data_IF_694831675851
#
_entry.id   IF_694831675851
#
_cell.length_a   1.000
_cell.length_b   1.000
_cell.length_c   1.000
_cell.angle_alpha   90.00
_cell.angle_beta   90.00
_cell.angle_gamma   90.00
#
_symmetry.space_group_name_H-M   'P 1'
#
loop_
_entity.id
_entity.type
_entity.pdbx_description
1 polymer ?
#
# COMPACT_ATOMS: atom_id res chain seq x y z
N UNK A 1 2.40 8.01 -36.29
CA UNK A 1 2.39 7.43 -35.18
C UNK A 1 1.26 7.56 -33.95
N UNK A 2 0.37 7.04 -33.41
CA UNK A 2 -0.27 7.54 -31.72
C UNK A 2 0.35 8.21 -31.05
N UNK A 3 0.01 9.27 -30.85
CA UNK A 3 0.56 9.94 -29.23
C UNK A 3 -0.71 10.34 -28.30
N UNK A 4 -0.29 9.96 -27.34
CA UNK A 4 -1.49 9.78 -25.89
C UNK A 4 -1.91 11.50 -25.92
N UNK A 5 -2.68 12.68 -25.80
CA UNK A 5 -2.43 14.10 -25.32
C UNK A 5 -1.88 13.94 -23.66
N UNK A 6 -2.28 13.18 -23.01
CA UNK A 6 -2.29 13.00 -21.61
C UNK A 6 -1.32 12.20 -20.84
N UNK A 7 -0.28 11.49 -22.33
CA UNK A 7 1.00 10.71 -21.29
C UNK A 7 1.46 11.47 -20.61
N UNK A 8 1.60 12.48 -20.12
CA UNK A 8 2.58 13.00 -19.12
C UNK A 8 1.46 13.13 -18.03
N UNK A 9 0.36 13.09 -17.77
CA UNK A 9 -0.26 13.10 -16.55
C UNK A 9 -0.03 11.90 -16.39
N UNK A 10 -0.21 10.62 -17.45
CA UNK A 10 -0.65 9.45 -17.18
C UNK A 10 0.75 8.97 -16.08
N UNK A 11 1.76 9.12 -17.03
CA UNK A 11 3.10 8.98 -16.24
C UNK A 11 3.64 9.40 -14.86
N UNK A 12 2.98 10.82 -14.74
CA UNK A 12 3.01 11.86 -13.35
C UNK A 12 2.24 10.98 -12.32
N UNK A 13 1.00 9.99 -12.80
CA UNK A 13 0.14 9.38 -11.90
C UNK A 13 1.00 7.76 -11.56
N UNK A 14 1.27 7.46 -12.10
CA UNK A 14 2.01 6.41 -12.28
C UNK A 14 3.51 6.87 -11.23
N UNK A 15 3.94 7.77 -11.26
CA UNK A 15 4.49 7.86 -10.09
C UNK A 15 4.27 7.84 -9.06
N UNK A 16 2.89 8.41 -8.79
CA UNK A 16 2.44 9.31 -7.60
C UNK A 16 2.29 7.72 -6.80
N UNK A 17 1.46 7.01 -8.24
CA UNK A 17 1.39 5.32 -6.99
C UNK A 17 2.52 4.93 -6.28
N UNK A 18 3.83 4.26 -7.36
CA UNK A 18 5.18 4.30 -6.70
C UNK A 18 5.20 4.76 -5.77
N UNK A 19 5.22 5.90 -5.10
CA UNK A 19 5.60 6.91 -4.21
C UNK A 19 4.68 6.24 -3.55
N UNK A 20 3.62 6.08 -2.91
CA UNK A 20 2.34 5.73 -2.29
C UNK A 20 2.85 4.41 -1.63
N UNK A 21 3.17 3.54 -2.73
CA UNK A 21 3.83 2.03 -2.48
C UNK A 21 4.49 2.11 -1.83
N UNK A 22 5.43 2.52 -1.70
CA UNK A 22 7.16 2.68 -1.28
C UNK A 22 6.54 2.94 -0.09
N UNK A 23 5.81 4.36 0.51
CA UNK A 23 4.90 4.85 1.31
C UNK A 23 4.48 3.57 2.23
N UNK A 24 2.78 3.14 2.10
CA UNK A 24 2.82 1.85 2.24
C UNK A 24 3.55 1.03 2.72
N UNK A 25 4.56 0.42 2.18
CA UNK A 25 5.81 -0.67 2.59
C UNK A 25 6.67 0.05 3.51
N UNK A 26 6.57 1.08 3.76
CA UNK A 26 7.52 1.46 4.98
C UNK A 26 6.77 1.84 6.70
N UNK A 27 5.28 2.25 6.01
CA UNK A 27 4.54 2.18 7.34
C UNK A 27 4.05 0.51 7.67
N UNK A 28 3.77 -0.28 6.45
CA UNK A 28 3.29 -1.71 7.52
C UNK A 28 4.56 -2.16 7.72
N UNK A 29 5.97 -2.06 7.38
CA UNK A 29 7.38 -2.14 8.16
C UNK A 29 7.06 -1.69 9.83
N UNK A 30 7.08 -0.67 10.10
CA UNK A 30 6.78 0.06 11.05
C UNK A 30 5.75 -0.27 11.77
N UNK A 31 4.72 -0.41 11.65
CA UNK A 31 3.20 -1.71 12.47
C UNK A 31 3.95 -2.62 13.04
N UNK A 32 4.74 -4.11 11.99
CA UNK A 32 5.68 -4.73 12.14
C UNK A 32 6.36 -4.95 13.42
N UNK A 33 7.28 -4.30 12.88
CA UNK A 33 8.21 -3.83 14.22
C UNK A 33 7.67 -3.05 15.62
N UNK A 34 6.61 -2.40 15.66
CA UNK A 34 6.28 -2.03 17.04
C UNK A 34 5.03 -2.94 17.30
N UNK A 35 4.80 -4.36 16.62
CA UNK A 35 3.97 -5.33 16.63
C UNK A 35 5.12 -6.61 17.63
N UNK A 36 6.19 -6.25 17.12
CA UNK A 36 7.02 -6.91 17.87
C UNK A 36 7.76 -6.76 19.19
N UNK A 37 7.82 -5.27 18.96
CA UNK A 37 7.85 -4.79 20.70
C UNK A 37 7.03 -5.13 21.64
N UNK A 38 5.69 -5.09 21.10
CA UNK A 38 4.66 -5.43 22.15
C UNK A 38 4.67 -6.66 22.12
N UNK A 39 4.97 -7.49 21.49
CA UNK A 39 4.94 -9.12 21.88
C UNK A 39 5.84 -9.44 22.78
N UNK A 40 7.07 -8.74 22.49
CA UNK A 40 8.37 -8.54 23.15
C UNK A 40 8.32 -8.18 24.74
N UNK A 41 7.41 -7.12 25.11
CA UNK A 41 7.20 -6.16 26.32
C UNK A 41 5.91 -7.37 27.46
N UNK A 42 4.81 -8.19 26.05
CA UNK A 42 4.19 -9.28 26.66
C UNK A 42 5.13 -10.25 27.58
N UNK A 43 5.50 -11.43 26.68
CA UNK A 43 6.16 -12.33 27.01
C UNK A 43 7.22 -11.98 27.84
N UNK A 44 7.90 -10.74 27.96
CA UNK A 44 8.54 -10.42 29.35
C UNK A 44 7.67 -10.16 30.73
N UNK A 45 6.56 -9.57 30.03
CA UNK A 45 5.52 -9.61 31.84
C UNK A 45 4.92 -10.67 31.74
N UNK A 46 5.08 -11.68 30.75
CA UNK A 46 4.79 -13.35 31.30
C UNK A 46 5.45 -13.70 32.16
N UNK A 47 7.06 -13.88 31.60
CA UNK A 47 7.80 -14.10 32.24
C UNK A 47 8.06 -13.95 34.00
N UNK A 48 8.22 -12.57 34.69
CA UNK A 48 8.50 -12.22 35.37
C UNK A 48 7.13 -12.40 36.41
N UNK A 49 6.17 -12.77 35.73
CA UNK A 49 5.01 -13.16 36.70
C UNK A 49 5.08 -14.28 37.01
N UNK A 50 5.47 -15.55 35.94
CA UNK A 50 6.11 -16.82 36.24
C UNK A 50 7.15 -16.66 37.82
N UNK A 51 8.08 -15.97 37.36
CA UNK A 51 8.98 -16.08 38.55
C UNK A 51 8.50 -15.31 39.23
N UNK A 52 7.92 -14.98 39.53
CA UNK A 52 7.50 -14.43 40.81
C UNK A 52 6.54 -15.06 41.66
N UNK A 53 5.68 -15.75 40.79
CA UNK A 53 5.42 -16.98 41.88
C UNK A 53 6.17 -18.10 42.28
N UNK A 54 7.07 -18.47 41.14
CA UNK A 54 8.33 -19.20 41.95
C UNK A 54 8.72 -18.78 42.87
N UNK A 55 9.48 -17.87 43.15
CA UNK A 55 9.68 -17.00 44.32
C UNK A 55 8.99 -16.63 45.78
N UNK A 56 7.76 -16.82 45.47
CA UNK A 56 6.84 -16.83 46.41
C UNK A 56 6.41 -18.06 47.29
N UNK A 57 6.96 -19.61 46.39
CA UNK A 57 6.90 -20.13 46.99
C UNK A 57 8.00 -20.74 48.05
N UNK A 58 9.17 -20.45 47.42
CA UNK A 58 10.49 -19.96 48.34
C UNK A 58 10.47 -18.99 49.39
N UNK A 59 10.22 -19.40 50.11
CA UNK A 59 10.18 -18.16 51.92
C UNK A 59 11.39 -16.97 51.28
N UNK A 60 10.68 -16.07 49.88
CA UNK A 60 11.72 -14.70 49.82
C UNK A 60 11.36 -13.84 50.34
N UNK A 61 11.78 -12.63 50.56
CA UNK A 61 11.69 -11.67 51.56
C UNK A 61 11.26 -10.49 50.66
N UNK A 62 9.97 -9.96 51.92
CA UNK A 62 8.68 -9.31 51.10
C UNK A 62 9.82 -7.84 50.18
N UNK A 63 10.73 -7.83 50.54
CA UNK A 63 11.66 -6.38 49.54
C UNK A 63 12.03 -6.87 48.15
N UNK A 64 11.73 -7.96 47.92
CA UNK A 64 11.62 -8.80 46.48
C UNK A 64 10.75 -8.83 45.73
N UNK A 65 9.92 -9.35 46.46
CA UNK A 65 8.25 -9.55 46.06
C UNK A 65 7.79 -8.31 45.62
N UNK A 66 7.60 -6.48 46.45
CA UNK A 66 7.82 -5.64 46.23
C UNK A 66 8.50 -4.83 45.03
N UNK A 67 9.75 -5.54 44.52
CA UNK A 67 10.32 -4.72 43.29
C UNK A 67 9.98 -5.60 41.91
N UNK A 68 9.75 -7.36 42.43
CA UNK A 68 8.86 -7.51 41.08
C UNK A 68 7.37 -6.94 40.63
N UNK A 69 6.78 -6.75 41.81
CA UNK A 69 5.17 -6.27 42.17
C UNK A 69 5.37 -4.64 40.85
N UNK A 70 6.03 -4.06 41.70
CA UNK A 70 6.63 -2.58 40.71
C UNK A 70 6.65 -2.62 39.56
N UNK A 71 7.71 -3.78 39.16
CA UNK A 71 8.30 -3.79 37.92
C UNK A 71 6.90 -4.29 36.89
N UNK A 72 5.91 -5.19 37.14
CA UNK A 72 5.46 -5.98 36.56
C UNK A 72 4.19 -4.85 36.45
N UNK A 73 4.01 -3.54 37.20
CA UNK A 73 3.43 -2.21 37.13
C UNK A 73 3.93 -1.65 36.23
N UNK A 74 4.94 -1.09 36.19
CA UNK A 74 5.93 -0.48 34.88
C UNK A 74 5.35 -1.19 33.32
N UNK A 75 5.82 -2.26 33.41
CA UNK A 75 5.89 -3.13 32.27
C UNK A 75 3.92 -3.00 31.68
N UNK A 76 2.99 -3.04 32.55
CA UNK A 76 1.91 -2.88 32.16
C UNK A 76 1.42 -2.13 31.86
N UNK A 77 1.83 -0.33 32.24
CA UNK A 77 1.80 0.90 31.83
C UNK A 77 2.30 0.65 30.40
N UNK A 78 3.45 0.34 30.00
CA UNK A 78 4.53 0.22 28.53
C UNK A 78 3.95 -0.45 27.68
N UNK A 79 3.15 -1.70 28.32
CA UNK A 79 2.55 -2.40 27.48
C UNK A 79 1.17 -1.51 26.68
N UNK A 80 0.69 -0.74 27.60
CA UNK A 80 -0.54 -0.06 27.56
C UNK A 80 -0.19 1.14 25.96
N UNK A 81 0.94 2.11 26.70
CA UNK A 81 1.37 3.07 25.73
C UNK A 81 1.83 2.16 24.35
N UNK A 82 2.45 1.06 24.50
CA UNK A 82 3.08 -0.13 23.20
C UNK A 82 1.85 -0.09 22.04
N UNK A 83 0.89 -0.29 22.99
CA UNK A 83 -0.81 -0.50 22.20
C UNK A 83 -1.13 0.29 21.68
N UNK A 84 -1.24 1.66 22.29
CA UNK A 84 -1.15 2.88 21.45
C UNK A 84 -0.71 3.48 20.25
N UNK A 85 0.85 2.92 19.96
CA UNK A 85 1.24 3.10 19.22
C UNK A 85 1.04 2.40 18.00
N UNK A 86 1.37 0.85 18.28
CA UNK A 86 0.63 -0.29 17.46
C UNK A 86 -0.75 0.03 16.71
N UNK A 87 -1.31 0.78 17.38
CA UNK A 87 -3.00 1.41 16.89
C UNK A 87 -2.89 2.81 15.75
N UNK A 88 -2.07 3.87 16.58
CA UNK A 88 -1.25 4.89 15.53
C UNK A 88 -0.83 4.17 14.02
N UNK A 89 0.42 3.30 14.62
CA UNK A 89 0.83 2.58 13.30
C UNK A 89 -0.38 2.21 12.30
N UNK A 90 -1.12 1.19 12.63
CA UNK A 90 -2.34 0.93 12.23
C UNK A 90 -3.44 1.87 11.34
N UNK A 91 -3.89 2.46 11.99
CA UNK A 91 -4.42 4.03 11.61
C UNK A 91 -3.69 4.57 10.17
N UNK A 92 -2.39 4.78 10.33
CA UNK A 92 -1.44 5.19 9.13
C UNK A 92 -1.66 4.04 7.95
N UNK A 93 -0.98 2.97 8.27
CA UNK A 93 -1.28 1.86 7.00
C UNK A 93 -2.94 1.93 6.42
N UNK A 94 -3.50 2.09 7.30
CA UNK A 94 -4.98 2.42 6.58
C UNK A 94 -5.26 3.78 5.60
N UNK A 95 -4.49 4.86 6.13
CA UNK A 95 -4.80 6.05 5.88
C UNK A 95 -3.70 5.94 3.99
N UNK A 96 -2.69 5.44 4.51
CA UNK A 96 -1.64 5.23 2.76
C UNK A 96 -2.54 4.01 2.16
N UNK A 97 -3.49 2.87 2.44
CA UNK A 97 -3.84 2.08 1.85
C UNK A 97 -5.13 2.84 0.65
N UNK A 98 -5.62 3.34 1.75
CA UNK A 98 -6.94 4.85 1.26
C UNK A 98 -6.53 5.20 0.07
N UNK A 99 -5.33 6.23 0.36
CA UNK A 99 -4.55 7.00 -0.75
C UNK A 99 -4.45 6.66 -1.98
N UNK A 100 -3.78 5.44 -1.91
CA UNK A 100 -2.88 4.12 -2.53
C UNK A 100 -4.72 3.68 -3.82
N UNK A 101 -5.79 3.53 -3.04
CA UNK A 101 -6.60 3.65 -3.85
C UNK A 101 -7.62 4.26 -4.86
N UNK A 102 -7.29 5.32 -4.22
CA UNK A 102 -7.98 6.81 -4.85
C UNK A 102 -7.00 7.22 -5.81
N UNK A 103 -5.74 6.98 -5.83
CA UNK A 103 -4.19 7.12 -7.09
C UNK A 103 -4.68 5.93 -8.12
N UNK A 104 -4.76 4.93 -7.80
CA UNK A 104 -4.98 3.72 -8.51
C UNK A 104 -6.30 3.85 -9.28
N UNK A 105 -7.29 4.06 -8.71
CA UNK A 105 -8.63 4.66 -9.36
C UNK A 105 -8.02 5.88 -10.43
N UNK A 106 -7.90 6.41 -9.98
CA UNK A 106 -7.54 7.63 -11.03
C UNK A 106 -6.26 7.52 -12.07
N UNK A 107 -5.52 6.63 -11.83
CA UNK A 107 -4.95 6.37 -12.74
C UNK A 107 -5.52 4.86 -13.93
N UNK A 108 -6.26 4.35 -13.42
CA UNK A 108 -6.86 3.30 -14.29
C UNK A 108 -8.19 4.24 -15.08
N UNK A 109 -8.97 5.18 -14.92
CA UNK A 109 -9.58 5.74 -15.29
C UNK A 109 -8.68 6.81 -17.19
N UNK A 110 -7.61 6.75 -16.66
CA UNK A 110 -6.85 7.39 -17.76
C UNK A 110 -6.42 6.45 -18.74
N UNK A 111 -5.82 5.13 -17.89
CA UNK A 111 -5.84 4.19 -18.79
C UNK A 111 -6.58 3.54 -20.25
N UNK A 112 -7.87 3.35 -19.14
CA UNK A 112 -9.15 3.47 -19.82
C UNK A 112 -9.33 4.39 -21.07
N UNK A 113 -9.07 5.73 -20.74
CA UNK A 113 -9.33 6.58 -21.93
C UNK A 113 -8.47 6.70 -22.67
N UNK A 114 -6.91 6.37 -22.67
CA UNK A 114 -5.82 6.66 -22.92
C UNK A 114 -6.36 5.21 -24.82
N UNK A 115 -6.77 3.70 -23.85
CA UNK A 115 -7.11 2.72 -24.82
C UNK A 115 -8.57 2.59 -25.83
N UNK A 116 -8.96 3.85 -25.47
CA UNK A 116 -10.55 3.96 -26.20
C UNK A 116 -9.58 5.18 -27.45
N UNK A 117 -9.03 6.09 -27.15
CA UNK A 117 -8.31 6.94 -28.41
C UNK A 117 -7.61 6.20 -29.26
N UNK A 118 -6.44 4.86 -28.98
CA UNK A 118 -5.86 4.59 -29.09
C UNK A 118 -7.04 3.17 -30.43
N UNK A 119 -8.08 2.99 -29.95
CA UNK A 119 -8.85 2.46 -30.78
C UNK A 119 -9.36 3.09 -31.38
N UNK A 120 -9.62 4.65 -31.84
CA UNK A 120 -10.45 5.36 -32.36
C UNK A 120 -9.47 5.37 -33.39
N UNK A 121 -8.21 5.87 -33.00
CA UNK A 121 -7.11 6.23 -34.27
C UNK A 121 -6.95 4.80 -34.91
N UNK A 122 -6.99 3.90 -34.77
CA UNK A 122 -6.67 2.33 -35.34
C UNK A 122 -8.09 2.47 -36.28
N UNK A 123 -8.86 2.31 -35.87
CA UNK A 123 -10.37 2.42 -36.55
C UNK A 123 -10.45 3.16 -37.87
N UNK A 124 -9.85 4.79 -37.45
CA UNK A 124 -9.54 6.03 -38.27
C UNK A 124 -8.83 5.52 -39.40
N UNK A 125 -7.65 5.03 -39.15
CA UNK A 125 -6.81 4.40 -40.24
C UNK A 125 -6.89 3.12 -41.12
N UNK A 126 -7.81 2.15 -40.22
CA UNK A 126 -7.94 1.06 -41.45
C UNK A 126 -9.18 2.04 -42.36
N UNK A 127 -10.21 2.64 -41.77
CA UNK A 127 -10.98 3.66 -42.59
C UNK A 127 -10.79 4.36 -44.07
N UNK A 128 -9.39 4.99 -43.59
CA UNK A 128 -8.79 5.56 -44.37
C UNK A 128 -7.56 4.87 -45.13
N UNK A 129 -7.21 3.76 -44.91
CA UNK A 129 -6.55 2.69 -46.07
C UNK A 129 -7.90 2.25 -46.81
N UNK A 130 -9.02 1.78 -46.72
CA UNK A 130 -10.26 1.46 -47.20
C UNK A 130 -10.74 1.78 -47.94
N UNK A 131 -10.40 3.70 -47.86
CA UNK A 131 -10.87 4.04 -48.93
C UNK A 131 -10.12 4.40 -49.27
N UNK A 132 -8.49 4.50 -49.45
CA UNK A 132 -7.60 4.97 -50.69
C UNK A 132 -7.70 3.67 -51.67
N UNK A 133 -7.96 2.43 -50.99
CA UNK A 133 -8.08 1.18 -51.99
C UNK A 133 -8.84 1.78 -53.03
N UNK A 134 -10.27 1.45 -52.56
CA UNK A 134 -11.61 1.91 -53.28
C UNK A 134 -11.18 3.25 -54.12
N UNK A 135 -10.50 3.76 -53.88
CA UNK A 135 -10.17 5.08 -55.05
C UNK A 135 -9.17 5.08 -55.95
N UNK A 136 -8.23 3.80 -55.75
CA UNK A 136 -7.55 3.29 -56.63
C UNK A 136 -7.97 2.50 -57.74
N UNK A 137 -8.86 1.28 -56.96
CA UNK A 137 -9.68 0.71 -57.93
C UNK A 137 -10.64 1.60 -58.62
N UNK A 138 -10.96 2.64 -58.10
CA UNK A 138 -12.00 3.31 -59.40
C UNK A 138 -11.30 3.89 -60.81
N UNK A 139 -10.20 4.26 -60.16
CA UNK A 139 -9.02 5.09 -61.31
C UNK A 139 -8.96 4.21 -61.84
N UNK A 140 -8.18 2.81 -61.55
CA UNK A 140 -7.72 1.89 -62.33
C UNK A 140 -9.13 1.25 -63.60
N UNK A 141 -9.91 0.96 -63.05
CA UNK A 141 -11.19 0.97 -63.90
C UNK A 141 -11.51 2.31 -64.46
N UNK A 142 -11.80 3.44 -64.82
CA UNK A 142 -11.74 4.41 -65.27
C UNK A 142 -11.05 4.65 -66.08
N UNK A 143 -9.65 3.92 -65.99
CA UNK A 143 -8.27 3.91 -67.22
C UNK A 143 -8.12 2.63 -68.12
N UNK A 144 -9.72 2.33 -67.91
CA UNK A 144 -9.25 0.34 -69.14
C UNK A 144 -10.58 0.83 -70.19
N UNK A 145 -11.06 1.89 -69.88
CA UNK A 145 -11.93 2.24 -70.68
C UNK A 145 -11.59 3.59 -71.72
#
# INVERSE_FOLDING_TARGET
>A
MYRFKLEVLLNHRRHQEEVCQKELARTRRKLADEQEKLDQKKKEKRANVQKLRFKQKENTTVSDIILHVNYIQQLTQDIAMQTGCVQEAANKVHQNRDALIVIMKKRKTLEKLDDKERQAYEQKLIQDELKSVDEFASIRHARKI
#
